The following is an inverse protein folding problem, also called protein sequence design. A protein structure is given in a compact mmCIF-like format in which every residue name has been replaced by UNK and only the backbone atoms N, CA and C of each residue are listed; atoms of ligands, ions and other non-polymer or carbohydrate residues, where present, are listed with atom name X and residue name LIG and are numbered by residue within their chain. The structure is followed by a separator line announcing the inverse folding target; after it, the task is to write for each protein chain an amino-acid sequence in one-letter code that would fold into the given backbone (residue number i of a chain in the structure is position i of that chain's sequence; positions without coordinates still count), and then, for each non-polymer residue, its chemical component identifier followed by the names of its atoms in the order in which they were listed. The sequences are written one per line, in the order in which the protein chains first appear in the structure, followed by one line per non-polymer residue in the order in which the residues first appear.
data_IF_278432529609
#
_entry.id   IF_278432529609
#
_cell.length_a   1.000
_cell.length_b   1.000
_cell.length_c   1.000
_cell.angle_alpha   90.00
_cell.angle_beta   90.00
_cell.angle_gamma   90.00
#
_symmetry.space_group_name_H-M   'P 1'
#
loop_
_entity.id
_entity.type
_entity.pdbx_description
1 polymer ?
#
# COMPACT_ATOMS: atom_id res chain seq x y z
N UNK A 1 8.26 -0.88 -24.72
CA UNK A 1 8.31 -0.14 -23.51
C UNK A 1 7.97 -1.74 -22.37
N UNK A 2 8.88 -1.77 -21.80
CA UNK A 2 8.85 -2.67 -20.65
C UNK A 2 8.25 -2.36 -19.49
N UNK A 3 6.92 -2.54 -18.89
CA UNK A 3 6.29 -2.53 -17.86
C UNK A 3 6.69 -3.55 -17.07
N UNK A 4 7.63 -3.28 -16.27
CA UNK A 4 8.68 -3.57 -15.11
C UNK A 4 7.29 -3.93 -13.95
N UNK A 5 6.14 -5.36 -14.50
CA UNK A 5 5.70 -5.61 -13.32
C UNK A 5 6.61 -6.45 -12.08
N UNK A 6 6.95 -5.23 -11.06
CA UNK A 6 7.97 -5.71 -10.13
C UNK A 6 6.99 -6.41 -9.58
N UNK A 7 7.75 -7.43 -8.64
CA UNK A 7 7.29 -9.29 -7.83
C UNK A 7 6.22 -8.27 -7.18
N UNK A 8 5.54 -8.19 -6.71
CA UNK A 8 4.70 -7.49 -5.20
C UNK A 8 3.98 -9.02 -5.19
N UNK A 9 4.55 -9.44 -3.80
CA UNK A 9 3.76 -10.36 -2.98
C UNK A 9 2.08 -10.49 -2.69
N UNK A 10 1.21 -10.51 -4.03
CA UNK A 10 -0.10 -10.08 -3.75
C UNK A 10 -0.47 -9.50 -5.14
N UNK A 11 -1.02 -10.87 -5.93
CA UNK A 11 -1.42 -10.69 -7.04
C UNK A 11 -3.19 -9.78 -6.83
N UNK A 12 -2.87 -8.34 -7.57
CA UNK A 12 -3.82 -7.07 -7.18
C UNK A 12 -4.92 -7.86 -8.54
N UNK A 13 -5.44 -8.47 -8.06
CA UNK A 13 -6.44 -9.17 -8.99
C UNK A 13 -7.45 -8.29 -9.48
N UNK A 14 -7.69 -7.24 -10.36
CA UNK A 14 -8.86 -6.68 -11.25
C UNK A 14 -8.33 -5.18 -10.59
N UNK A 15 -7.41 -5.05 -9.73
CA UNK A 15 -6.57 -3.50 -9.48
C UNK A 15 -5.50 -3.27 -10.12
N UNK A 16 -4.62 -1.72 -9.87
CA UNK A 16 -3.82 -1.54 -9.93
C UNK A 16 -3.00 -1.01 -8.61
N UNK A 17 -1.40 -1.57 -8.52
CA UNK A 17 -0.83 -1.72 -7.32
C UNK A 17 -0.14 -0.06 -8.12
N UNK A 18 -0.64 0.88 -6.97
CA UNK A 18 0.25 2.72 -6.87
C UNK A 18 0.59 2.68 -5.54
N UNK A 19 1.67 3.87 -6.01
CA UNK A 19 2.80 4.46 -4.45
C UNK A 19 1.99 6.00 -4.13
N UNK A 20 1.47 6.59 -5.34
CA UNK A 20 0.60 7.99 -5.45
C UNK A 20 -0.47 8.04 -5.96
N UNK A 21 -1.54 9.09 -5.82
CA UNK A 21 -2.73 9.30 -6.72
C UNK A 21 -2.60 9.72 -7.88
N UNK A 22 -0.61 10.16 -8.10
CA UNK A 22 -0.61 10.97 -9.84
C UNK A 22 -0.57 9.36 -10.12
N UNK A 23 0.00 8.17 -9.37
CA UNK A 23 0.61 7.16 -10.19
C UNK A 23 -0.83 6.22 -10.42
N UNK A 24 -1.78 7.15 -10.15
CA UNK A 24 -3.05 6.25 -9.79
C UNK A 24 -3.94 6.74 -11.07
N UNK A 25 -4.19 7.73 -11.49
CA UNK A 25 -3.98 8.74 -12.50
C UNK A 25 -3.28 8.44 -13.64
N UNK A 26 -1.95 8.13 -13.32
CA UNK A 26 -1.03 7.51 -14.89
C UNK A 26 -1.12 6.46 -15.15
N UNK A 27 -1.92 5.26 -14.29
CA UNK A 27 -2.25 3.97 -14.24
C UNK A 27 -3.43 3.70 -15.38
N UNK A 28 -4.12 4.81 -15.34
CA UNK A 28 -5.66 4.74 -15.94
C UNK A 28 -6.83 4.76 -15.01
N UNK A 29 -6.46 4.86 -13.94
CA UNK A 29 -7.76 4.76 -12.82
C UNK A 29 -8.88 6.31 -12.81
N UNK A 30 -10.00 5.73 -12.57
CA UNK A 30 -10.73 7.42 -12.44
C UNK A 30 -10.15 8.14 -11.42
N UNK A 31 -10.39 9.50 -11.60
CA UNK A 31 -9.70 10.48 -10.70
C UNK A 31 -10.04 10.22 -9.23
N UNK A 32 -11.93 10.07 -9.75
CA UNK A 32 -12.29 10.12 -7.97
C UNK A 32 -11.82 8.59 -7.69
N UNK A 33 -11.91 7.45 -8.14
CA UNK A 33 -11.40 6.69 -7.19
C UNK A 33 -9.94 6.65 -6.95
N UNK A 34 -8.81 7.13 -7.45
CA UNK A 34 -7.41 7.78 -6.85
C UNK A 34 -7.37 8.96 -5.84
N UNK A 35 -8.78 9.36 -5.89
CA UNK A 35 -8.53 10.63 -4.44
C UNK A 35 -8.83 9.61 -3.29
N UNK A 36 -10.44 9.22 -3.62
CA UNK A 36 -10.73 8.20 -2.49
C UNK A 36 -9.87 7.12 -2.33
N UNK A 37 -9.23 6.58 -2.95
CA UNK A 37 -8.03 5.62 -2.63
C UNK A 37 -7.22 5.92 -1.86
N UNK A 38 -6.53 7.41 -2.15
CA UNK A 38 -5.26 8.32 -1.00
C UNK A 38 -5.74 8.64 0.07
N UNK A 39 -7.18 9.13 0.21
CA UNK A 39 -7.37 9.71 1.73
C UNK A 39 -8.01 8.69 2.51
N UNK A 40 -7.92 7.11 1.89
CA UNK A 40 -7.86 6.15 2.57
C UNK A 40 -6.23 5.12 2.94
N UNK A 41 -5.71 5.87 2.28
CA UNK A 41 -4.31 5.21 2.12
C UNK A 41 -3.25 5.12 3.37
N UNK A 42 -3.77 6.58 4.24
CA UNK A 42 -3.10 6.65 5.52
C UNK A 42 -3.99 6.03 6.59
N UNK A 43 -5.11 5.52 6.69
CA UNK A 43 -5.80 5.14 7.45
C UNK A 43 -5.40 3.42 7.74
N UNK A 44 -5.79 2.88 5.98
CA UNK A 44 -4.79 1.46 5.75
C UNK A 44 -3.91 0.90 6.34
N UNK A 45 -2.52 2.02 6.19
CA UNK A 45 -0.93 1.82 6.56
C UNK A 45 -1.40 2.23 7.94
N UNK A 46 -1.83 2.64 8.58
CA UNK A 46 -1.87 2.32 9.95
C UNK A 46 -2.53 1.48 10.61
N UNK A 47 -3.48 1.03 10.05
CA UNK A 47 -4.31 0.28 10.55
C UNK A 47 -4.08 -1.54 10.07
N UNK A 48 -2.73 -1.95 8.74
CA UNK A 48 -3.05 -2.96 7.74
C UNK A 48 -1.41 -3.32 8.65
N UNK A 49 -1.44 -4.69 8.61
CA UNK A 49 -0.06 -4.95 8.06
C UNK A 49 0.34 -5.61 9.64
N UNK A 50 1.65 -6.11 9.75
CA UNK A 50 2.02 -6.92 10.90
C UNK A 50 2.18 -5.69 12.40
N UNK A 51 2.16 -5.77 13.67
CA UNK A 51 2.11 -4.78 14.37
C UNK A 51 3.67 -5.24 15.10
N UNK A 52 4.08 -4.12 15.44
CA UNK A 52 5.37 -4.16 16.08
C UNK A 52 5.63 -3.57 17.31
N UNK A 53 6.09 -4.04 18.25
CA UNK A 53 5.63 -3.49 19.67
C UNK A 53 7.13 -2.38 19.62
N UNK A 54 8.13 -2.63 19.01
CA UNK A 54 9.11 -1.75 18.90
C UNK A 54 9.69 -1.14 17.20
N UNK A 55 9.83 -0.03 17.20
CA UNK A 55 10.58 0.66 16.11
C UNK A 55 11.62 0.05 15.28
N UNK A 56 12.60 0.03 16.13
CA UNK A 56 13.39 -0.44 15.51
C UNK A 56 13.49 -2.49 15.07
N UNK A 57 12.53 -2.65 15.74
CA UNK A 57 12.27 -4.59 14.87
C UNK A 57 11.43 -3.97 14.01
N UNK A 58 10.85 -3.20 13.57
CA UNK A 58 9.75 -2.79 12.29
C UNK A 58 11.45 -2.40 11.03
N UNK A 59 11.92 -1.73 11.56
CA UNK A 59 12.63 -0.78 10.31
C UNK A 59 13.93 -2.09 10.33
N UNK A 60 14.24 -2.92 10.94
CA UNK A 60 15.30 -4.15 11.00
C UNK A 60 14.46 -4.85 9.08
N UNK A 61 12.95 -5.17 9.19
CA UNK A 61 12.36 -6.00 8.29
C UNK A 61 12.09 -5.33 7.16
N UNK A 62 12.05 -3.94 7.70
CA UNK A 62 10.82 -2.36 6.70
C UNK A 62 11.90 -1.51 6.28
N UNK A 63 11.68 -1.05 5.27
CA UNK A 63 12.74 0.56 5.01
C UNK A 63 12.55 1.95 5.84
N UNK A 64 10.83 1.70 6.25
CA UNK A 64 10.12 2.28 6.65
C UNK A 64 9.06 1.89 7.96
N UNK A 65 8.82 2.99 8.91
CA UNK A 65 7.49 1.90 9.59
C UNK A 65 6.89 2.92 10.25
N UNK A 66 5.68 3.06 10.74
CA UNK A 66 4.68 4.51 11.07
C UNK A 66 4.09 4.30 12.13
N UNK A 67 3.88 4.74 13.28
CA UNK A 67 3.06 4.73 14.43
C UNK A 67 1.94 4.05 14.18
N UNK A 68 1.14 3.13 14.68
CA UNK A 68 0.15 2.28 14.41
C UNK A 68 -1.07 2.90 15.17
N UNK A 69 -2.17 3.19 14.54
CA UNK A 69 -3.41 3.73 14.93
C UNK A 69 -4.84 3.39 15.14
N UNK A 70 -5.70 3.16 15.80
CA UNK A 70 -5.30 3.37 17.26
C UNK A 70 -4.78 2.75 18.31
N UNK A 71 -3.59 1.50 18.11
CA UNK A 71 -3.05 0.56 18.71
C UNK A 71 -1.77 1.17 19.19
N UNK A 72 -1.52 1.20 20.56
CA UNK A 72 0.26 1.55 20.25
C UNK A 72 0.97 0.32 19.76
N UNK A 73 1.94 1.02 18.89
CA UNK A 73 3.00 0.06 18.27
C UNK A 73 3.04 0.64 17.15
N UNK A 74 3.82 -0.21 16.15
CA UNK A 74 4.29 0.19 14.80
C UNK A 74 4.19 -0.97 13.90
N UNK A 75 3.94 0.02 12.70
CA UNK A 75 3.36 -0.86 11.36
C UNK A 75 4.41 -0.51 10.53
N UNK A 76 4.58 -1.36 9.40
CA UNK A 76 5.53 -1.01 8.38
C UNK A 76 4.71 0.00 7.17
N UNK A 77 5.49 0.94 7.04
CA UNK A 77 5.04 1.74 5.73
C UNK A 77 4.51 1.14 4.78
N UNK A 78 3.43 1.06 3.92
CA UNK A 78 3.32 0.55 2.62
C UNK A 78 4.31 1.00 1.66
N UNK A 79 4.84 0.41 0.48
CA UNK A 79 5.64 0.73 -0.75
C UNK A 79 4.34 1.34 -1.43
N UNK A 80 3.31 0.94 -1.85
CA UNK A 80 1.97 0.97 -2.28
C UNK A 80 1.07 -0.15 -2.09
N UNK A 81 -0.34 0.61 -2.57
CA UNK A 81 -1.52 0.26 -2.59
C UNK A 81 -2.33 -0.17 -3.77
N UNK A 82 -2.28 -1.79 -3.84
CA UNK A 82 -3.46 -2.66 -4.68
C UNK A 82 -5.12 -1.77 -4.44
N UNK A 83 -4.97 -1.00 -5.53
CA UNK A 83 -6.60 -0.09 -5.96
C UNK A 83 -7.36 -0.74 -6.48
N UNK A 84 -8.26 -1.63 -6.41
CA UNK A 84 -9.58 -2.07 -7.12
C UNK A 84 -10.91 -1.10 -7.15
N UNK A 85 -11.01 -0.45 -7.91
CA UNK A 85 -12.32 0.20 -8.48
C UNK A 85 -13.69 -0.78 -8.44
N UNK A 86 -14.58 -0.44 -7.86
CA UNK A 86 -15.84 -0.66 -8.10
C UNK A 86 -16.38 -0.43 -9.45
N UNK A 87 -18.04 -0.82 -9.40
CA UNK A 87 -18.58 -0.89 -10.46
C UNK A 87 -19.52 0.39 -10.45
N UNK A 88 -18.98 1.60 -8.98
CA UNK A 88 -19.71 2.80 -9.26
C UNK A 88 -18.99 3.73 -9.39
N UNK A 89 -17.47 3.43 -9.45
CA UNK A 89 -16.65 4.65 -9.42
C UNK A 89 -15.89 4.75 -8.45
N UNK A 90 -15.92 3.99 -7.00
CA UNK A 90 -15.22 4.33 -5.77
C UNK A 90 -14.39 3.53 -5.75
N UNK A 91 -14.00 2.99 -4.92
CA UNK A 91 -12.48 2.15 -4.01
C UNK A 91 -13.63 0.56 -3.35
N UNK A 92 -13.68 -0.52 -4.31
CA UNK A 92 -13.90 -1.09 -4.02
C UNK A 92 -13.07 -2.57 -3.12
N UNK A 93 -11.75 -2.09 -3.27
CA UNK A 93 -10.80 -2.49 -2.45
C UNK A 93 -9.79 -1.92 -2.27
N UNK A 94 -9.06 -1.91 -1.15
CA UNK A 94 -7.75 -1.07 -0.91
C UNK A 94 -6.93 -1.68 0.00
N UNK A 95 -5.39 -2.72 -0.68
CA UNK A 95 -4.61 -3.51 0.05
C UNK A 95 -3.23 -2.72 0.44
N UNK A 96 -2.35 -2.62 1.58
CA UNK A 96 -1.53 -1.90 1.36
C UNK A 96 -0.66 -3.28 1.11
N UNK A 97 0.09 -3.28 0.06
CA UNK A 97 1.68 -3.44 0.08
C UNK A 97 2.78 -2.91 0.08
N UNK A 98 3.39 -4.38 0.67
CA UNK A 98 4.68 -3.76 1.14
C UNK A 98 5.76 -4.38 0.56
N UNK A 99 7.33 -3.33 0.89
CA UNK A 99 8.52 -4.39 -0.28
C UNK A 99 8.99 -4.74 1.30
N UNK A 100 9.19 -5.96 1.06
CA UNK A 100 10.23 -6.65 2.33
C UNK A 100 11.58 -5.97 1.73
N UNK A 101 12.74 -5.95 2.69
CA UNK A 101 14.08 -5.88 2.40
C UNK A 101 14.08 -7.09 1.85
N UNK A 102 14.35 -7.90 0.77
CA UNK A 102 14.83 -8.64 0.63
C UNK A 102 16.33 -8.89 1.59
N UNK A 103 16.02 -9.75 2.01
CA UNK A 103 17.30 -11.06 2.97
C UNK A 103 18.41 -10.76 1.87
N UNK A 104 19.39 -10.23 1.65
CA UNK A 104 20.63 -10.18 0.75
C UNK A 104 21.13 -11.94 1.09
N UNK A 105 21.13 -13.18 0.18
CA UNK A 105 21.31 -14.07 0.18
C UNK A 105 23.35 -13.77 -0.19
#
# INVERSE_FOLDING_TARGET
MVIAFGMWRGECLGGSVVASEQACAAAGLPPGVCRMAFVQADKVARSSGPLYNDQARCEERYSACLEARPATGWVPRPAGFCVVPDRSGGVGRLTAVYRVREEGR
#
